data_IF_704115331118
#
_entry.id   IF_704115331118
#
_cell.length_a   1.000
_cell.length_b   1.000
_cell.length_c   1.000
_cell.angle_alpha   90.00
_cell.angle_beta   90.00
_cell.angle_gamma   90.00
#
_symmetry.space_group_name_H-M   'P 1'
#
loop_
_entity.id
_entity.type
_entity.pdbx_description
1 polymer ?
#
# COMPACT_ATOMS: atom_id res chain seq x y z
N UNK A 1 -11.22 9.29 -5.80
CA UNK A 1 -11.47 8.20 -5.40
C UNK A 1 -10.73 6.90 -6.11
N UNK A 2 -9.73 6.13 -5.62
CA UNK A 2 -9.06 4.88 -6.00
C UNK A 2 -10.99 3.84 -6.02
N UNK A 3 -10.50 3.59 -7.50
CA UNK A 3 -11.76 2.25 -7.47
C UNK A 3 -10.86 1.34 -6.91
N UNK A 4 -9.95 0.91 -6.93
CA UNK A 4 -9.01 0.05 -6.54
C UNK A 4 -9.83 -0.91 -5.03
N UNK A 5 -9.31 0.42 -4.38
CA UNK A 5 -9.77 0.40 -2.57
C UNK A 5 -11.56 -0.16 -2.18
N UNK A 6 -11.99 0.84 -3.34
CA UNK A 6 -13.32 0.52 -2.81
C UNK A 6 -13.96 -1.07 -3.39
N UNK A 7 -13.59 -1.22 -4.59
CA UNK A 7 -13.59 -2.68 -5.12
C UNK A 7 -13.10 -3.67 -4.57
N UNK A 8 -11.92 -3.69 -3.93
CA UNK A 8 -11.46 -4.65 -2.98
C UNK A 8 -12.23 -4.75 -2.00
N UNK A 9 -12.50 -3.68 -1.03
CA UNK A 9 -13.76 -4.06 0.05
C UNK A 9 -15.03 -4.62 -0.45
N UNK A 10 -15.22 -4.93 -1.27
CA UNK A 10 -16.63 -5.03 -1.88
C UNK A 10 -15.96 -6.72 -2.13
N UNK A 11 -15.48 -6.45 -3.20
CA UNK A 11 -14.72 -8.15 -3.48
C UNK A 11 -14.65 -8.60 -2.10
N UNK A 12 -13.54 -8.46 -1.25
CA UNK A 12 -13.25 -8.78 0.04
C UNK A 12 -14.73 -9.43 1.05
N UNK A 13 -14.95 -8.22 1.10
CA UNK A 13 -16.80 -8.37 1.94
C UNK A 13 -17.62 -9.99 1.12
N UNK A 14 -17.39 -10.17 0.14
CA UNK A 14 -18.56 -11.14 -0.52
C UNK A 14 -17.92 -12.04 -0.42
N UNK A 15 -16.32 -12.36 -0.69
CA UNK A 15 -15.37 -13.34 0.13
C UNK A 15 -15.63 -14.06 1.47
N UNK A 16 -15.31 -13.01 2.41
CA UNK A 16 -15.76 -13.17 3.78
C UNK A 16 -17.10 -13.79 3.57
N UNK A 17 -17.98 -13.40 3.37
CA UNK A 17 -19.32 -13.72 3.18
C UNK A 17 -19.42 -15.06 2.80
N UNK A 18 -19.46 -15.58 1.58
CA UNK A 18 -18.98 -16.81 1.14
C UNK A 18 -18.50 -17.71 1.77
N UNK A 19 -17.34 -17.74 2.43
CA UNK A 19 -16.36 -18.70 3.28
C UNK A 19 -17.30 -18.60 4.75
N UNK A 20 -17.21 -17.94 4.93
CA UNK A 20 -18.44 -17.79 6.22
C UNK A 20 -20.22 -18.51 6.31
N UNK A 21 -20.72 -18.33 5.09
CA UNK A 21 -21.76 -19.27 4.69
C UNK A 21 -21.54 -20.49 4.66
N UNK A 22 -20.05 -21.28 3.87
CA UNK A 22 -19.61 -22.09 3.76
C UNK A 22 -19.17 -22.82 5.07
N UNK A 23 -18.69 -21.98 5.97
CA UNK A 23 -18.60 -22.37 7.01
C UNK A 23 -19.46 -22.77 8.38
N UNK A 24 -20.79 -21.95 8.25
CA UNK A 24 -21.80 -22.30 8.80
C UNK A 24 -22.57 -23.55 8.12
N UNK A 25 -22.38 -23.51 6.93
CA UNK A 25 -22.92 -25.38 6.11
C UNK A 25 -22.09 -26.15 6.60
N UNK A 26 -20.52 -26.08 6.86
CA UNK A 26 -20.21 -27.62 7.10
C UNK A 26 -19.68 -27.92 8.26
N UNK A 27 -19.49 -26.63 9.06
CA UNK A 27 -18.65 -26.62 10.27
C UNK A 27 -17.30 -26.48 10.14
N UNK A 28 -16.78 -26.68 9.18
CA UNK A 28 -15.48 -26.39 8.67
C UNK A 28 -14.39 -25.80 9.46
N UNK A 29 -13.55 -26.24 10.27
CA UNK A 29 -12.49 -25.30 11.15
C UNK A 29 -11.79 -24.51 9.69
N UNK A 30 -11.34 -24.90 8.83
CA UNK A 30 -10.58 -24.57 7.61
C UNK A 30 -11.78 -23.36 6.99
N UNK A 31 -12.43 -23.42 7.01
CA UNK A 31 -13.16 -22.48 6.08
C UNK A 31 -13.53 -21.29 7.55
N UNK A 32 -13.75 -21.52 9.03
CA UNK A 32 -13.66 -20.69 10.07
C UNK A 32 -12.73 -19.86 9.63
N UNK A 33 -11.47 -20.34 9.89
CA UNK A 33 -9.90 -19.63 9.87
C UNK A 33 -10.12 -18.41 8.78
N UNK A 34 -10.33 -19.12 7.05
CA UNK A 34 -10.47 -18.16 6.33
C UNK A 34 -11.69 -17.50 6.06
N UNK A 35 -12.75 -17.24 6.48
CA UNK A 35 -13.58 -15.78 6.92
C UNK A 35 -13.02 -15.52 8.09
N UNK A 36 -12.46 -15.76 9.01
CA UNK A 36 -11.43 -14.42 10.01
C UNK A 36 -10.87 -13.92 9.14
N UNK A 37 -9.77 -14.87 8.47
CA UNK A 37 -8.46 -14.02 7.92
C UNK A 37 -9.42 -12.82 6.69
N UNK A 38 -10.53 -13.62 6.03
CA UNK A 38 -11.11 -12.12 4.89
C UNK A 38 -11.56 -11.27 5.69
N UNK A 39 -11.96 -11.44 6.98
CA UNK A 39 -12.77 -9.94 7.60
C UNK A 39 -11.56 -9.26 8.14
N UNK A 40 -10.65 -10.03 8.51
CA UNK A 40 -9.25 -8.77 8.59
C UNK A 40 -9.01 -8.12 7.51
N UNK A 41 -8.91 -8.76 6.43
CA UNK A 41 -8.20 -8.37 5.12
C UNK A 41 -9.75 -6.89 4.51
N UNK A 42 -10.67 -7.22 5.24
CA UNK A 42 -11.67 -6.23 5.03
C UNK A 42 -11.55 -5.26 5.95
N UNK A 43 -11.02 -5.42 7.18
CA UNK A 43 -11.13 -4.62 8.44
C UNK A 43 -9.51 -3.42 7.34
N UNK A 44 -8.99 -4.00 7.01
CA UNK A 44 -7.28 -3.61 6.31
C UNK A 44 -7.61 -2.63 5.64
N UNK A 45 -8.99 -3.12 4.39
CA UNK A 45 -8.72 -1.91 3.38
C UNK A 45 -9.27 -1.01 3.98
N UNK A 46 -10.57 -1.31 5.08
CA UNK A 46 -11.25 -0.47 5.20
C UNK A 46 -10.33 0.98 5.90
N UNK A 47 -9.42 0.70 6.38
CA UNK A 47 -8.55 1.71 7.34
C UNK A 47 -7.72 2.39 6.05
N UNK A 48 -7.37 1.69 4.99
CA UNK A 48 -7.16 1.97 3.82
C UNK A 48 -7.23 3.85 3.41
N UNK A 49 -8.75 3.12 3.46
CA UNK A 49 -10.32 3.97 2.68
C UNK A 49 -10.15 4.96 3.91
N UNK A 50 -9.98 4.85 5.18
CA UNK A 50 -10.34 6.37 6.16
C UNK A 50 -8.94 6.96 5.66
N UNK A 51 -7.99 6.46 5.30
CA UNK A 51 -7.00 7.44 5.17
C UNK A 51 -6.98 8.53 3.93
N UNK A 52 -7.74 7.34 2.84
CA UNK A 52 -7.58 8.23 1.32
C UNK A 52 -9.20 9.57 1.62
N UNK A 53 -9.90 8.83 2.30
CA UNK A 53 -10.64 10.21 2.23
C UNK A 53 -10.60 10.85 3.59
N UNK A 54 -9.43 11.18 4.83
CA UNK A 54 -9.32 12.18 5.26
C UNK A 54 -8.31 12.72 5.08
N UNK A 55 -6.97 12.32 3.79
CA UNK A 55 -5.78 12.64 3.25
C UNK A 55 -6.64 13.79 2.17
N UNK A 56 -8.20 13.15 2.03
CA UNK A 56 -8.67 14.94 0.51
C UNK A 56 -8.77 16.13 1.30
N UNK A 57 -8.95 16.13 2.60
CA UNK A 57 -9.57 16.96 3.30
C UNK A 57 -8.41 18.37 3.22
N UNK A 58 -8.44 19.15 2.54
CA UNK A 58 -8.00 20.56 2.33
C UNK A 58 -7.11 21.42 3.07
N UNK A 59 -6.62 22.89 2.85
CA UNK A 59 -6.37 23.38 4.34
C UNK A 59 -7.09 23.83 5.12
N UNK A 60 -7.11 23.99 6.07
CA UNK A 60 -7.82 24.74 7.44
C UNK A 60 -6.68 25.66 8.16
N UNK A 61 -7.31 26.17 9.38
CA UNK A 61 -6.27 27.15 9.91
C UNK A 61 -5.40 26.29 10.87
N UNK A 62 -5.45 24.26 11.29
CA UNK A 62 -5.08 23.90 12.42
C UNK A 62 -4.07 23.24 11.12
N UNK A 63 -4.55 22.85 9.65
CA UNK A 63 -3.90 21.81 8.82
C UNK A 63 -3.29 23.04 7.32
N UNK A 64 -2.77 23.98 7.76
CA UNK A 64 -2.35 24.88 6.44
C UNK A 64 -2.10 24.49 5.30
N UNK A 65 -1.43 22.96 5.24
CA UNK A 65 -0.64 22.24 4.03
C UNK A 65 -1.90 21.02 3.84
N UNK A 66 -3.27 21.10 4.30
CA UNK A 66 -3.99 20.04 4.38
C UNK A 66 -3.83 18.78 4.85
N UNK A 67 -4.53 17.80 4.97
CA UNK A 67 -4.03 16.13 5.50
C UNK A 67 -3.64 14.84 5.08
N UNK A 68 -3.12 15.86 3.76
CA UNK A 68 -2.36 14.41 2.70
C UNK A 68 -1.26 13.49 3.47
N UNK A 69 -1.07 13.84 4.10
CA UNK A 69 -0.07 12.60 4.93
C UNK A 69 -0.93 11.54 6.13
N UNK A 70 -2.11 12.51 6.58
CA UNK A 70 -3.31 11.23 7.19
C UNK A 70 -3.72 9.89 5.89
N UNK A 71 -2.98 10.02 4.74
CA UNK A 71 -3.28 8.37 3.69
C UNK A 71 -1.78 7.95 4.15
N UNK A 72 -0.63 8.33 4.66
CA UNK A 72 0.69 7.79 5.10
C UNK A 72 0.53 7.03 6.50
N UNK A 73 0.10 7.78 7.39
CA UNK A 73 -0.89 7.45 8.59
C UNK A 73 -1.27 6.50 8.44
N UNK A 74 -2.52 6.16 7.70
CA UNK A 74 -3.80 5.00 7.88
C UNK A 74 -3.02 3.74 6.80
N UNK A 75 -2.24 4.39 6.32
CA UNK A 75 -1.45 3.20 5.66
C UNK A 75 -0.24 2.37 6.70
N UNK A 76 0.27 3.05 7.35
CA UNK A 76 1.16 2.51 8.43
C UNK A 76 -0.06 1.78 9.49
N UNK A 77 -0.78 2.09 9.79
CA UNK A 77 -1.79 1.64 10.47
C UNK A 77 -2.27 0.57 9.83
N UNK A 78 -2.44 0.61 9.35
CA UNK A 78 -2.79 -0.94 8.20
C UNK A 78 -2.17 -1.55 7.99
N UNK A 79 -0.56 -0.95 7.50
CA UNK A 79 0.73 -2.57 7.42
C UNK A 79 0.89 -3.45 9.27
N UNK A 80 0.87 -2.22 10.24
CA UNK A 80 1.15 -2.66 11.64
C UNK A 80 -0.57 -3.91 11.77
N UNK A 81 -1.15 -3.81 11.56
CA UNK A 81 -2.56 -4.54 11.57
C UNK A 81 -2.12 -6.15 10.81
N UNK A 82 -1.98 -5.64 9.39
CA UNK A 82 -1.61 -6.81 8.73
C UNK A 82 -0.25 -7.77 9.00
N UNK A 83 0.56 -7.19 10.17
CA UNK A 83 2.06 -7.71 10.58
C UNK A 83 1.24 -9.14 11.70
N UNK A 84 0.49 -7.77 12.62
CA UNK A 84 0.01 -8.77 13.68
C UNK A 84 -1.33 -9.22 13.74
N UNK A 85 -2.30 -9.16 13.33
CA UNK A 85 -3.21 -10.22 12.61
C UNK A 85 -3.15 -11.02 11.87
N UNK A 86 -2.86 -10.94 10.35
CA UNK A 86 -2.22 -11.31 9.23
C UNK A 86 -1.05 -12.32 9.03
N UNK A 87 -0.22 -11.81 9.33
CA UNK A 87 1.10 -12.84 9.56
C UNK A 87 1.15 -13.59 11.21
N UNK A 88 0.87 -12.77 12.29
CA UNK A 88 1.07 -13.37 13.64
C UNK A 88 0.15 -14.84 13.33
N UNK A 89 -1.53 -14.47 13.12
CA UNK A 89 -2.26 -15.79 12.88
C UNK A 89 -2.45 -16.94 12.36
N UNK A 90 -1.72 -16.56 11.44
CA UNK A 90 -1.20 -17.66 10.07
C UNK A 90 0.31 -18.37 10.56
N UNK A 91 0.95 -17.62 11.31
CA UNK A 91 2.78 -18.48 11.46
C UNK A 91 2.00 -19.43 12.95
N UNK A 92 1.09 -18.87 14.05
CA UNK A 92 0.89 -19.23 14.97
C UNK A 92 -0.51 -20.71 14.49
N UNK A 93 -0.99 -20.28 14.09
CA UNK A 93 -1.87 -21.43 13.21
C UNK A 93 -1.08 -22.75 12.39
N UNK A 94 -0.56 -22.28 11.70
CA UNK A 94 0.71 -23.17 11.15
C UNK A 94 1.43 -23.83 12.03
N UNK A 95 2.38 -23.38 13.02
CA UNK A 95 3.03 -23.44 13.83
C UNK A 95 2.04 -24.94 14.99
N UNK A 96 1.21 -24.32 15.45
CA UNK A 96 -0.08 -25.34 16.29
C UNK A 96 -0.28 -26.41 15.38
N UNK A 97 -0.80 -26.24 14.31
CA UNK A 97 -0.92 -28.13 13.39
C UNK A 97 0.25 -28.36 13.20
N UNK A 98 1.42 -28.00 13.14
CA UNK A 98 2.76 -28.77 12.97
C UNK A 98 2.72 -29.75 14.38
N UNK A 99 2.94 -28.69 15.46
CA UNK A 99 2.99 -29.50 16.86
C UNK A 99 1.99 -30.63 17.43
N UNK A 100 0.83 -29.97 16.76
CA UNK A 100 -0.64 -30.61 17.17
C UNK A 100 -1.09 -31.41 16.45
N UNK A 101 -1.04 -32.43 15.28
CA UNK A 101 -1.56 -32.43 13.81
C UNK A 101 -3.07 -32.78 14.13
N UNK A 102 -3.75 -32.06 13.90
CA UNK A 102 -5.96 -32.16 13.78
C UNK A 102 -5.93 -33.18 12.73
N UNK A 103 -7.00 -34.16 12.35
CA UNK A 103 -7.47 -34.73 11.57
C UNK A 103 -7.94 -33.84 10.18
N UNK A 104 -6.89 -33.99 9.16
CA UNK A 104 -6.84 -33.17 8.10
C UNK A 104 -8.06 -33.76 7.59
N UNK A 105 -8.95 -32.22 7.20
CA UNK A 105 -10.00 -32.29 6.26
C UNK A 105 -10.07 -32.64 5.15
N UNK A 106 -10.65 -33.63 4.38
CA UNK A 106 -10.53 -33.88 2.82
C UNK A 106 -11.25 -32.73 2.28
N UNK A 107 -10.46 -31.70 1.31
CA UNK A 107 -11.16 -31.10 0.37
C UNK A 107 -12.08 -30.83 -0.16
N UNK A 108 -13.42 -30.77 0.28
CA UNK A 108 -14.87 -31.28 -0.39
C UNK A 108 -15.12 -30.31 -1.62
N UNK A 109 -15.58 -30.89 -2.63
CA UNK A 109 -16.12 -29.75 -3.42
C UNK A 109 -16.37 -28.78 -3.37
N UNK A 110 -17.08 -28.39 -2.30
CA UNK A 110 -17.41 -26.92 -1.77
C UNK A 110 -16.24 -26.06 -1.57
N UNK A 111 -15.39 -26.47 -0.91
CA UNK A 111 -14.35 -25.85 -0.12
C UNK A 111 -13.75 -25.72 -1.73
N UNK A 112 -13.02 -26.55 -2.79
CA UNK A 112 -12.24 -26.37 -3.57
C UNK A 112 -13.14 -24.99 -4.76
N UNK A 113 -14.91 -24.88 -4.69
CA UNK A 113 -15.29 -24.10 -5.09
C UNK A 113 -15.30 -22.88 -4.90
N UNK A 114 -14.99 -22.66 -3.70
CA UNK A 114 -15.20 -21.09 -3.02
C UNK A 114 -13.42 -20.89 -3.01
N UNK A 115 -12.92 -21.87 -3.20
CA UNK A 115 -11.18 -20.99 -3.09
C UNK A 115 -11.06 -21.27 -4.66
N UNK A 116 -11.86 -21.85 -5.77
CA UNK A 116 -11.78 -20.90 -6.94
C UNK A 116 -12.55 -19.57 -7.10
N UNK A 117 -13.83 -19.08 -6.49
CA UNK A 117 -14.49 -18.40 -6.59
C UNK A 117 -13.37 -17.33 -6.04
N UNK A 118 -12.90 -17.19 -4.76
CA UNK A 118 -12.21 -16.79 -4.31
C UNK A 118 -10.92 -16.00 -5.19
N UNK A 119 -10.41 -16.95 -5.83
CA UNK A 119 -8.99 -16.78 -6.65
C UNK A 119 -9.17 -16.31 -7.93
N UNK A 120 -10.73 -16.28 -8.59
CA UNK A 120 -11.76 -15.20 -9.44
C UNK A 120 -11.99 -13.79 -8.99
N UNK A 121 -12.23 -13.68 -8.04
CA UNK A 121 -12.17 -12.37 -7.52
C UNK A 121 -11.05 -11.51 -6.96
N UNK A 122 -10.08 -12.51 -6.37
CA UNK A 122 -8.78 -11.65 -6.03
C UNK A 122 -8.00 -11.66 -7.29
N UNK A 123 -8.10 -12.41 -8.23
CA UNK A 123 -7.09 -11.87 -9.44
C UNK A 123 -7.70 -10.81 -10.43
N UNK A 124 -9.03 -10.36 -10.24
CA UNK A 124 -9.61 -9.46 -10.85
C UNK A 124 -9.41 -8.20 -9.86
N UNK A 125 -9.77 -8.40 -8.41
CA UNK A 125 -8.86 -6.60 -8.04
C UNK A 125 -7.87 -6.24 -7.77
N UNK A 126 -6.90 -7.72 -8.20
CA UNK A 126 -5.18 -7.40 -8.57
C UNK A 126 -4.86 -6.54 -9.58
N UNK A 127 -6.30 -7.48 -10.96
CA UNK A 127 -5.74 -6.51 -12.04
C UNK A 127 -6.60 -5.44 -12.40
N UNK A 128 -7.64 -4.46 -11.41
CA UNK A 128 -7.49 -3.56 -11.80
C UNK A 128 -6.51 -2.87 -10.30
N UNK A 129 -6.69 -2.89 -9.45
CA UNK A 129 -5.06 -2.31 -8.61
C UNK A 129 -4.25 -2.10 -9.61
N UNK A 130 -3.46 -3.14 -10.18
CA UNK A 130 -2.46 -2.77 -11.10
C UNK A 130 -2.73 -1.92 -11.94
N UNK A 131 -3.98 -1.91 -12.83
CA UNK A 131 -4.43 -0.90 -13.96
C UNK A 131 -4.41 0.45 -13.59
N UNK A 132 -4.75 0.71 -11.64
CA UNK A 132 -4.28 1.80 -11.24
C UNK A 132 -3.12 2.26 -11.21
N UNK A 133 -2.53 1.42 -10.69
CA UNK A 133 -0.66 1.30 -10.91
C UNK A 133 -0.01 1.96 -11.82
N UNK A 134 -0.75 2.24 -13.08
CA UNK A 134 -0.21 2.04 -14.60
C UNK A 134 0.64 1.17 -15.35
N UNK A 135 0.02 -0.33 -14.62
CA UNK A 135 0.37 -1.46 -15.29
C UNK A 135 1.64 -1.82 -14.72
N UNK A 136 2.15 -2.58 -15.10
CA UNK A 136 3.87 -3.30 -14.54
C UNK A 136 4.83 -2.56 -14.47
N UNK A 137 5.36 -1.87 -15.65
CA UNK A 137 6.48 -0.95 -15.96
C UNK A 137 6.45 0.17 -15.29
N UNK A 138 4.98 0.63 -14.33
CA UNK A 138 5.11 2.06 -13.70
C UNK A 138 4.93 1.94 -12.51
N UNK A 139 4.71 0.47 -12.03
CA UNK A 139 4.63 0.44 -10.38
C UNK A 139 5.89 1.12 -9.61
N UNK A 140 6.32 0.92 -10.02
CA UNK A 140 8.07 1.55 -9.66
C UNK A 140 7.97 3.14 -9.31
N UNK A 141 7.14 3.74 -10.47
CA UNK A 141 7.00 5.26 -9.97
C UNK A 141 5.98 5.74 -9.41
N UNK A 142 5.00 4.91 -10.11
CA UNK A 142 3.77 5.41 -8.60
C UNK A 142 3.73 4.80 -7.04
N UNK A 143 4.95 4.18 -6.65
CA UNK A 143 4.72 3.60 -5.10
C UNK A 143 4.23 4.48 -4.22
N UNK A 144 4.61 6.00 -4.03
CA UNK A 144 4.37 6.50 -3.26
C UNK A 144 2.83 6.77 -3.15
N UNK A 145 1.43 6.09 -4.28
CA UNK A 145 0.59 5.80 -4.14
C UNK A 145 0.47 4.91 -2.98
N UNK A 146 0.85 5.05 -2.01
CA UNK A 146 0.91 3.64 -0.83
C UNK A 146 -0.68 3.10 -0.83
N UNK A 147 -1.87 3.55 -0.61
CA UNK A 147 -2.85 3.10 -0.63
C UNK A 147 -3.19 1.72 -1.77
N UNK A 148 -2.66 2.18 -2.86
CA UNK A 148 -3.45 1.29 -3.98
C UNK A 148 -2.55 0.22 -3.77
N UNK A 149 -0.82 0.48 -3.77
CA UNK A 149 0.04 -0.07 -3.80
C UNK A 149 0.03 -1.20 -2.57
N UNK A 150 -0.08 -1.06 -1.32
CA UNK A 150 -0.29 -1.69 -0.35
C UNK A 150 -2.02 -2.64 -1.00
N UNK A 151 -2.88 -2.54 -1.42
CA UNK A 151 -4.17 -3.74 -2.02
C UNK A 151 -3.47 -4.34 -3.23
N UNK A 152 -2.86 -3.93 -4.09
CA UNK A 152 -2.00 -4.47 -4.64
C UNK A 152 -1.19 -5.72 -4.24
N UNK A 153 -0.23 -5.34 -3.42
CA UNK A 153 0.68 -6.02 -2.59
C UNK A 153 -0.17 -7.34 -1.98
N UNK A 154 -1.21 -7.11 -1.39
CA UNK A 154 -1.89 -7.71 -0.29
C UNK A 154 -2.57 -8.82 -1.26
N UNK A 155 -2.94 -7.96 -2.21
CA UNK A 155 -3.99 -9.27 -3.19
C UNK A 155 -3.14 -10.20 -3.61
N UNK A 156 -1.74 -9.75 -4.11
CA UNK A 156 -0.91 -10.54 -5.03
C UNK A 156 -0.47 -11.62 -3.96
N UNK A 157 -0.45 -11.78 -2.26
CA UNK A 157 -0.21 -12.21 -1.26
C UNK A 157 -1.25 -13.56 -1.09
N UNK A 158 -2.50 -12.81 -1.43
CA UNK A 158 -3.56 -13.55 -1.22
C UNK A 158 -3.49 -14.77 -2.19
N UNK A 159 -3.59 -14.20 -3.92
CA UNK A 159 -3.35 -15.02 -4.70
C UNK A 159 -2.40 -16.10 -4.55
N UNK A 160 -1.18 -15.69 -4.06
CA UNK A 160 -0.47 -16.88 -3.98
C UNK A 160 -1.09 -17.94 -3.30
N UNK A 161 -1.24 -17.37 -1.78
CA UNK A 161 -1.58 -18.09 -0.83
C UNK A 161 -3.00 -19.25 -1.13
N UNK A 162 -3.93 -18.96 -1.98
CA UNK A 162 -4.46 -19.35 -2.42
C UNK A 162 -4.07 -20.44 -3.29
N UNK A 163 -3.49 -20.26 -4.16
CA UNK A 163 -2.86 -21.29 -5.55
C UNK A 163 -1.66 -21.98 -4.75
N UNK A 164 -0.84 -21.94 -3.50
CA UNK A 164 -0.34 -22.78 -2.55
C UNK A 164 -1.77 -23.80 -2.35
N UNK A 165 -2.51 -23.11 -1.65
CA UNK A 165 -3.17 -24.05 -1.33
C UNK A 165 -3.70 -24.91 -1.90
N UNK A 166 -4.53 -24.58 -3.39
CA UNK A 166 -4.86 -25.38 -4.51
C UNK A 166 -3.87 -26.45 -4.46
N UNK A 167 -2.20 -26.51 -4.66
CA UNK A 167 -1.39 -27.09 -4.84
C UNK A 167 -1.38 -27.80 -3.84
N UNK A 168 -1.36 -27.64 -2.35
CA UNK A 168 -1.80 -28.59 -1.52
C UNK A 168 -2.85 -29.61 -1.77
N UNK A 169 -4.05 -28.66 -2.11
CA UNK A 169 -5.21 -30.07 -2.39
C UNK A 169 -4.55 -31.20 -3.19
N UNK A 170 -4.44 -30.34 -4.55
CA UNK A 170 -3.90 -31.40 -5.26
C UNK A 170 -2.51 -32.38 -4.87
N UNK A 171 -2.23 -32.59 -4.61
CA UNK A 171 -1.02 -33.18 -3.57
C UNK A 171 -1.55 -33.99 -3.05
N UNK A 172 -2.66 -33.31 -1.95
CA UNK A 172 -3.28 -34.44 -1.37
C UNK A 172 -3.98 -35.44 -1.86
N UNK A 173 -4.60 -34.81 -2.93
CA UNK A 173 -5.45 -36.27 -3.62
C UNK A 173 -4.75 -37.12 -4.08
N UNK A 174 -3.58 -37.32 -4.26
CA UNK A 174 -2.15 -38.62 -4.68
C UNK A 174 -1.70 -38.81 -3.64
N UNK A 175 -1.23 -38.29 -2.72
CA UNK A 175 -0.08 -38.65 -1.74
C UNK A 175 -1.21 -38.89 -0.54
N UNK A 176 -2.37 -38.50 0.08
CA UNK A 176 -2.95 -38.49 1.05
C UNK A 176 -2.94 -37.28 1.98
N UNK A 177 -4.11 -36.55 2.59
CA UNK A 177 -3.94 -35.19 3.06
C UNK A 177 -3.13 -35.37 4.01
N UNK A 178 -2.16 -34.47 4.77
CA UNK A 178 -1.34 -34.55 5.53
C UNK A 178 -1.61 -32.72 5.93
N UNK A 179 -1.52 -32.98 7.37
CA UNK A 179 -1.59 -31.97 8.20
C UNK A 179 -0.24 -30.66 8.25
N UNK A 180 0.63 -31.18 7.77
CA UNK A 180 1.74 -30.57 7.39
C UNK A 180 2.28 -30.03 6.46
N UNK A 181 0.97 -30.30 5.25
CA UNK A 181 1.31 -29.71 4.17
C UNK A 181 1.05 -28.21 4.17
N UNK A 182 -0.55 -28.24 4.61
CA UNK A 182 -1.31 -26.78 5.30
C UNK A 182 -0.34 -26.28 6.22
N UNK A 183 -0.39 -26.31 6.95
CA UNK A 183 0.75 -25.75 7.65
C UNK A 183 2.32 -25.05 7.30
N UNK A 184 2.94 -25.93 6.54
CA UNK A 184 4.13 -25.63 5.81
C UNK A 184 3.17 -23.89 5.00
N UNK A 185 2.08 -24.48 4.19
CA UNK A 185 1.56 -23.52 3.54
C UNK A 185 1.13 -22.00 4.39
N UNK A 186 0.62 -22.37 5.68
CA UNK A 186 0.13 -20.97 6.56
C UNK A 186 1.37 -20.47 6.92
N UNK A 187 2.14 -20.94 7.54
CA UNK A 187 3.71 -20.47 7.88
C UNK A 187 4.17 -19.25 6.68
N UNK A 188 3.87 -19.92 5.27
CA UNK A 188 4.86 -19.39 3.85
C UNK A 188 3.97 -18.25 3.97
N UNK A 189 2.65 -18.22 4.03
CA UNK A 189 1.65 -16.88 3.89
C UNK A 189 1.85 -16.09 4.71
N UNK A 190 1.74 -16.20 6.03
CA UNK A 190 2.59 -15.64 7.43
C UNK A 190 4.09 -15.05 7.00
N UNK A 191 4.84 -15.25 6.50
CA UNK A 191 6.03 -14.79 6.68
C UNK A 191 5.79 -13.59 5.42
N UNK A 192 5.19 -14.31 4.45
CA UNK A 192 5.28 -13.39 3.18
C UNK A 192 4.54 -12.04 3.46
N UNK A 193 3.43 -12.19 4.41
CA UNK A 193 2.38 -11.16 5.11
C UNK A 193 3.24 -9.93 5.67
N UNK A 194 4.23 -11.09 6.45
CA UNK A 194 5.27 -10.47 7.86
C UNK A 194 6.54 -9.35 6.54
N UNK A 195 6.88 -10.03 5.79
CA UNK A 195 7.74 -9.21 5.01
C UNK A 195 7.02 -7.90 4.22
N UNK A 196 5.71 -8.24 3.56
CA UNK A 196 4.94 -7.46 2.70
C UNK A 196 4.38 -6.03 4.02
N UNK A 197 4.17 -6.07 4.91
CA UNK A 197 3.69 -5.42 6.05
C UNK A 197 5.04 -4.41 7.17
N UNK A 198 6.50 -5.32 6.92
CA UNK A 198 7.47 -4.66 7.06
C UNK A 198 7.65 -3.05 6.36
N UNK A 199 7.65 -4.18 4.82
CA UNK A 199 8.58 -2.95 3.46
C UNK A 199 7.12 -2.16 3.52
N UNK A 200 5.63 -2.21 3.77
CA UNK A 200 4.63 -1.41 3.73
C UNK A 200 5.04 0.12 5.05
N UNK A 201 5.41 -0.39 5.90
CA UNK A 201 5.31 0.41 7.20
C UNK A 201 6.32 1.37 7.28
N UNK A 202 7.41 0.39 6.49
CA UNK A 202 8.52 1.26 6.28
C UNK A 202 8.79 2.41 5.14
N UNK A 203 7.62 2.29 4.17
CA UNK A 203 7.67 2.92 3.21
C UNK A 203 6.87 3.51 3.81
N UNK A 204 5.93 3.93 4.08
CA UNK A 204 4.71 4.36 5.07
C UNK A 204 5.71 5.51 6.22
N UNK A 205 6.30 5.04 6.92
CA UNK A 205 7.13 5.93 7.39
C UNK A 205 8.03 6.90 7.12
N UNK A 206 8.56 6.52 5.89
CA UNK A 206 9.50 7.36 5.02
C UNK A 206 8.94 8.60 4.19
N UNK A 207 7.42 8.64 3.72
CA UNK A 207 6.87 9.26 3.40
C UNK A 207 6.22 10.51 4.94
N UNK A 208 6.32 9.99 5.93
CA UNK A 208 5.81 10.62 6.89
C UNK A 208 6.67 11.25 7.45
N UNK A 209 8.07 11.10 7.48
CA UNK A 209 8.88 12.00 8.03
C UNK A 209 9.97 12.52 7.09
N UNK A 210 9.07 13.74 6.54
CA UNK A 210 9.43 14.73 5.36
C UNK A 210 10.53 14.42 4.38
N UNK A 211 10.11 13.68 3.80
CA UNK A 211 10.84 13.26 2.43
C UNK A 211 10.85 13.92 1.50
N UNK A 212 12.32 14.31 0.54
CA UNK A 212 12.38 14.79 -0.82
C UNK A 212 11.58 14.01 -1.56
N UNK A 213 11.76 14.30 -3.01
CA UNK A 213 11.74 13.99 -4.32
C UNK A 213 12.73 14.88 -4.86
N UNK A 214 14.37 13.64 -4.83
CA UNK A 214 15.20 13.53 -5.51
C UNK A 214 15.11 13.79 -6.59
N UNK A 215 14.58 13.40 -7.42
CA UNK A 215 13.94 13.82 -9.46
C UNK A 215 13.83 15.08 -9.33
N UNK A 216 12.28 15.65 -8.75
CA UNK A 216 12.17 16.67 -8.79
C UNK A 216 12.60 18.28 -7.89
N UNK A 217 13.61 17.90 -7.00
CA UNK A 217 14.73 19.03 -6.97
C UNK A 217 15.38 18.64 -7.93
N UNK A 218 16.39 17.93 -8.67
CA UNK A 218 17.52 17.88 -9.63
C UNK A 218 16.58 18.73 -10.70
N UNK A 219 14.89 18.57 -11.24
CA UNK A 219 14.99 19.28 -12.40
C UNK A 219 14.44 20.51 -12.20
N UNK A 220 14.36 21.29 -10.57
CA UNK A 220 14.26 22.42 -10.49
C UNK A 220 15.15 22.34 -10.48
N UNK A 221 16.52 22.16 -10.09
CA UNK A 221 18.05 23.25 -9.99
C UNK A 221 17.96 22.98 -11.28
N UNK A 222 18.37 22.21 -12.33
CA UNK A 222 18.47 21.92 -13.25
C UNK A 222 17.40 23.70 -14.42
N UNK A 223 16.23 23.50 -13.87
CA UNK A 223 15.55 24.20 -14.72
C UNK A 223 15.75 25.90 -14.46
N UNK A 224 16.19 26.44 -12.45
CA UNK A 224 16.72 27.33 -12.25
C UNK A 224 17.99 28.34 -12.66
N UNK A 225 19.10 26.67 -13.38
CA UNK A 225 20.23 27.29 -13.55
C UNK A 225 20.05 27.69 -14.95
N UNK A 226 19.02 27.01 -15.31
CA UNK A 226 18.78 27.50 -17.05
C UNK A 226 18.49 29.31 -17.10
N UNK A 227 18.08 29.62 -15.80
CA UNK A 227 17.56 31.57 -15.26
C UNK A 227 18.82 31.98 -15.14
N UNK A 228 20.15 31.35 -14.91
CA UNK A 228 21.05 31.98 -14.31
C UNK A 228 20.91 31.97 -12.78
N UNK A 229 20.59 31.10 -12.30
CA UNK A 229 20.41 31.16 -10.51
C UNK A 229 20.93 29.59 -10.29
N UNK A 230 21.31 30.02 -9.34
CA UNK A 230 22.12 28.90 -8.45
C UNK A 230 21.28 28.64 -7.45
N UNK A 231 20.72 27.57 -7.19
CA UNK A 231 19.98 27.55 -5.77
C UNK A 231 20.24 25.84 -5.71
N UNK A 232 19.92 25.41 -4.39
CA UNK A 232 20.04 24.48 -3.59
C UNK A 232 18.27 24.40 -3.80
N UNK A 233 17.72 22.77 -3.71
CA UNK A 233 16.41 22.73 -3.83
C UNK A 233 15.93 21.50 -3.17
N UNK A 234 15.28 22.14 -2.33
CA UNK A 234 14.25 20.41 -1.76
C UNK A 234 12.97 20.84 -1.61
N UNK A 235 12.06 19.42 -1.88
CA UNK A 235 10.89 19.24 -1.96
C UNK A 235 10.47 18.78 -0.90
N UNK A 236 9.32 18.63 -0.58
CA UNK A 236 8.30 17.92 0.67
C UNK A 236 7.37 17.36 0.04
N UNK A 237 7.07 16.21 0.28
CA UNK A 237 6.17 15.23 -0.21
C UNK A 237 4.62 15.65 1.10
N UNK A 238 3.89 16.36 0.43
CA UNK A 238 2.29 16.61 1.20
C UNK A 238 1.58 15.13 1.09
N UNK A 239 1.42 15.02 -0.70
CA UNK A 239 0.22 13.62 -0.90
C UNK A 239 1.30 12.84 -2.00
N UNK A 240 0.49 12.14 -3.11
CA UNK A 240 0.64 11.34 -3.67
C UNK A 240 1.21 12.42 -5.20
N UNK A 241 0.74 13.28 -5.06
CA UNK A 241 0.40 14.28 -6.50
C UNK A 241 0.90 15.94 -6.04
N UNK A 242 0.80 16.14 -4.78
CA UNK A 242 1.57 17.53 -4.34
C UNK A 242 2.68 17.07 -3.36
N UNK A 243 3.38 18.38 -3.43
CA UNK A 243 4.70 19.03 -3.15
C UNK A 243 4.81 20.40 -2.68
N UNK A 244 5.44 20.62 -2.40
CA UNK A 244 6.08 22.04 -1.24
C UNK A 244 7.76 21.72 -2.25
N UNK A 245 8.02 23.24 -2.19
CA UNK A 245 9.18 23.31 -2.70
C UNK A 245 10.00 24.16 -2.26
N UNK A 246 11.03 24.09 -1.60
CA UNK A 246 12.06 25.75 -0.76
C UNK A 246 13.25 25.29 -1.79
N UNK A 247 13.07 26.63 -2.19
CA UNK A 247 14.37 27.01 -2.70
C UNK A 247 15.49 27.91 -1.74
N UNK A 248 16.97 27.21 -2.00
CA UNK A 248 17.85 28.03 -1.22
C UNK A 248 18.69 28.74 -2.19
N UNK A 249 18.26 30.11 -2.82
CA UNK A 249 19.54 30.52 -3.64
C UNK A 249 20.45 31.32 -3.28
N UNK A 250 21.58 31.77 -3.52
CA UNK A 250 22.98 31.76 -3.43
C UNK A 250 23.14 33.46 -3.56
N UNK A 251 22.08 34.24 -4.20
CA UNK A 251 22.13 35.48 -4.29
C UNK A 251 19.92 36.01 -4.15
N UNK A 252 20.00 36.92 -3.48
CA UNK A 252 18.28 37.33 -3.84
C UNK A 252 18.68 37.11 -5.58
N UNK A 253 17.02 37.22 -5.65
CA UNK A 253 16.94 36.34 -6.99
C UNK A 253 15.10 37.62 -7.00
N UNK A 254 15.84 38.78 -7.92
CA UNK A 254 14.38 39.63 -8.35
C UNK A 254 13.02 38.73 -9.44
N UNK A 255 12.11 39.35 -8.49
CA UNK A 255 10.72 38.46 -9.12
C UNK A 255 10.46 37.30 -8.34
N UNK A 256 11.52 37.05 -7.91
CA UNK A 256 11.24 35.15 -6.91
C UNK A 256 9.41 34.91 -6.99
N UNK A 257 8.71 35.63 -6.71
CA UNK A 257 7.35 35.26 -6.72
C UNK A 257 6.70 34.40 -8.21
N UNK A 258 6.82 35.33 -9.28
CA UNK A 258 6.76 35.02 -10.65
C UNK A 258 7.53 34.11 -10.64
N UNK A 259 8.66 33.82 -10.87
CA UNK A 259 10.01 32.91 -11.15
C UNK A 259 9.28 31.54 -10.13
N UNK A 260 8.94 31.59 -9.04
CA UNK A 260 8.40 30.68 -8.10
C UNK A 260 7.04 29.97 -8.99
N UNK A 261 6.21 30.53 -9.44
CA UNK A 261 4.85 30.55 -9.94
C UNK A 261 5.60 29.75 -11.46
N UNK A 262 6.49 30.25 -12.10
CA UNK A 262 7.08 29.37 -12.88
C UNK A 262 7.62 28.27 -13.30
N UNK A 263 8.22 28.36 -12.35
CA UNK A 263 8.99 26.99 -11.71
C UNK A 263 7.84 25.95 -11.29
N UNK A 264 7.00 25.91 -10.52
CA UNK A 264 5.59 25.32 -10.45
C UNK A 264 4.51 24.63 -11.56
N UNK A 265 4.77 25.62 -12.76
CA UNK A 265 3.93 25.05 -14.13
C UNK A 265 4.97 24.43 -14.60
N UNK A 266 6.23 24.61 -14.98
CA UNK A 266 7.26 23.47 -15.27
C UNK A 266 7.27 22.46 -14.70
N UNK A 267 7.54 22.11 -13.35
CA UNK A 267 7.37 21.38 -12.40
C UNK A 267 6.18 20.37 -13.00
N UNK A 268 5.11 20.98 -12.82
CA UNK A 268 3.37 20.46 -13.25
C UNK A 268 3.90 19.62 -14.33
N UNK A 269 4.66 20.31 -15.62
CA UNK A 269 3.87 19.27 -16.82
C UNK A 269 4.87 18.30 -16.94
N UNK A 270 6.14 18.51 -16.60
CA UNK A 270 7.25 17.46 -16.64
C UNK A 270 7.21 16.06 -15.56
N UNK A 271 6.74 16.32 -14.08
CA UNK A 271 6.70 15.55 -13.34
C UNK A 271 5.33 15.07 -13.26
N UNK A 272 4.10 16.07 -13.42
CA UNK A 272 2.46 15.86 -13.42
C UNK A 272 2.67 15.73 -11.63
N UNK A 273 3.50 16.30 -10.89
CA UNK A 273 2.99 16.93 -9.74
C UNK A 273 2.45 18.12 -9.42
N UNK A 274 1.57 18.15 -8.63
CA UNK A 274 1.48 19.81 -8.40
C UNK A 274 1.73 20.50 -7.25
N UNK A 275 2.66 21.98 -7.49
CA UNK A 275 3.34 22.12 -6.31
C UNK A 275 2.55 22.99 -5.72
N UNK A 276 2.38 22.93 -4.34
CA UNK A 276 1.13 23.72 -3.25
C UNK A 276 1.98 25.55 -3.20
N UNK A 277 3.47 25.29 -2.73
CA UNK A 277 4.04 26.65 -3.06
C UNK A 277 5.66 26.43 -3.03
N UNK A 278 6.25 27.71 -3.48
CA UNK A 278 7.74 27.53 -3.66
C UNK A 278 8.15 28.29 -2.67
N UNK A 279 9.35 28.29 -2.08
CA UNK A 279 9.54 29.13 -0.91
C UNK A 279 10.81 29.37 -1.03
N UNK A 280 11.26 30.56 -0.66
CA UNK A 280 12.85 31.00 -1.22
C UNK A 280 13.63 31.46 0.52
N UNK A 281 14.56 30.58 0.26
CA UNK A 281 15.90 31.19 1.31
C UNK A 281 16.79 31.88 0.55
N UNK A 282 17.43 32.95 0.77
CA UNK A 282 18.06 33.79 0.76
C UNK A 282 19.93 33.76 1.34
N UNK A 283 20.89 33.18 0.78
CA UNK A 283 21.65 33.90 1.65
C UNK A 283 21.78 35.06 2.32
N UNK A 284 21.41 34.86 3.75
CA UNK A 284 22.09 35.96 4.28
C UNK A 284 23.31 35.78 4.30
N UNK A 285 24.42 36.89 4.18
CA UNK A 285 25.75 37.10 4.61
C UNK A 285 25.99 37.51 5.60
N UNK A 286 26.24 36.40 6.27
CA UNK A 286 26.79 36.34 7.62
C UNK A 286 28.00 36.81 7.77
N UNK A 287 28.35 37.48 7.27
CA UNK A 287 30.05 38.12 7.01
C UNK A 287 30.09 39.59 7.93
N UNK A 288 29.44 39.64 9.16
CA UNK A 288 30.04 40.65 9.94
C UNK A 288 29.93 40.14 11.28
N UNK A 289 30.91 39.38 11.80
CA UNK A 289 31.03 39.17 13.66
C UNK A 289 32.12 38.18 13.90
#
# INVERSE_FOLDING_TARGET
>A
MSSSVSISIATNTAIAAAKGFGWLVTGSPTLFAETIHSCADVGNQVLLKIGEVRGRKGPDRTHPFGRGQEKFFWALVSAISVFFIGCGINIYHGVHALLEPTTVENFSPLILGLLLFSLALEAWTFSVALKEMGGWSKIHENRNNTTVFAVLLEDAVALLGILLTLLVAGVSLVWGPRAAFDATVAIAVGVLLGVMALFLAALNRRLLIDTSDTKLDRAAEKWLAAQDISAEVRSLIIDDDRVIVFVRATREVPHSFALGKALAAALKDTHGKTVDGVYWKFATDTSSG
#
